data_IF_612971573600
#
_entry.id   IF_612971573600
#
_cell.length_a   1.000
_cell.length_b   1.000
_cell.length_c   1.000
_cell.angle_alpha   90.00
_cell.angle_beta   90.00
_cell.angle_gamma   90.00
#
_symmetry.space_group_name_H-M   'P 1'
#
loop_
_entity.id
_entity.type
_entity.pdbx_description
1 polymer ?
#
# COMPACT_ATOMS: atom_id res chain seq x y z
N UNK A 1 -16.85 4.27 5.85
CA UNK A 1 -15.88 3.78 4.67
C UNK A 1 -16.49 2.74 4.37
N UNK A 2 -16.03 2.39 2.73
CA UNK A 2 -16.06 1.23 2.01
C UNK A 2 -15.73 0.22 2.73
N UNK A 3 -17.05 -0.93 2.39
CA UNK A 3 -16.73 -2.59 3.35
C UNK A 3 -15.66 -3.25 2.13
N UNK A 4 -14.34 -3.52 2.50
CA UNK A 4 -13.37 -4.24 1.92
C UNK A 4 -14.02 -5.64 0.99
N UNK A 5 -14.94 -5.93 1.77
CA UNK A 5 -15.42 -7.07 0.84
C UNK A 5 -16.13 -7.18 -0.65
N UNK A 6 -17.13 -5.75 -0.61
CA UNK A 6 -17.73 -5.16 -1.68
C UNK A 6 -16.74 -5.27 -2.83
N UNK A 7 -15.64 -4.48 -2.45
CA UNK A 7 -14.67 -3.86 -3.17
C UNK A 7 -13.84 -5.38 -3.94
N UNK A 8 -13.30 -6.09 -3.29
CA UNK A 8 -12.31 -7.17 -3.47
C UNK A 8 -12.94 -8.16 -4.09
N UNK A 9 -14.85 -8.44 -3.58
CA UNK A 9 -15.64 -9.48 -4.55
C UNK A 9 -16.29 -8.61 -5.71
N UNK A 10 -15.82 -7.37 -6.23
CA UNK A 10 -16.98 -6.73 -6.66
C UNK A 10 -16.43 -7.19 -8.64
N UNK A 11 -17.14 -6.26 -9.49
CA UNK A 11 -16.51 -6.79 -10.84
C UNK A 11 -14.86 -6.34 -11.10
N UNK A 12 -13.88 -5.88 -10.46
CA UNK A 12 -12.71 -5.48 -10.43
C UNK A 12 -12.00 -6.26 -10.73
N UNK A 13 -10.98 -6.21 -11.50
CA UNK A 13 -9.46 -7.04 -11.93
C UNK A 13 -8.63 -7.06 -10.88
N UNK A 14 -8.17 -8.05 -9.93
CA UNK A 14 -7.23 -8.88 -8.96
C UNK A 14 -5.81 -7.47 -9.21
N UNK A 15 -5.73 -7.34 -10.25
CA UNK A 15 -4.03 -6.05 -10.81
C UNK A 15 -4.79 -4.84 -9.67
N UNK A 16 -5.77 -4.29 -10.30
CA UNK A 16 -6.49 -2.96 -10.08
C UNK A 16 -6.82 -2.64 -8.93
N UNK A 17 -7.17 -3.93 -7.92
CA UNK A 17 -7.59 -3.98 -6.18
C UNK A 17 -6.15 -4.14 -5.61
N UNK A 18 -4.71 -4.44 -6.59
CA UNK A 18 -3.75 -4.68 -5.40
C UNK A 18 -3.34 -3.32 -5.76
N UNK A 19 -3.01 -2.64 -6.75
CA UNK A 19 -2.73 -1.12 -6.75
C UNK A 19 -3.23 -0.54 -6.29
N UNK A 20 -4.01 -0.08 -6.16
CA UNK A 20 -5.04 0.33 -5.41
C UNK A 20 -5.23 0.77 -3.90
N UNK A 21 -5.16 -0.19 -3.44
CA UNK A 21 -4.87 -1.39 -2.08
C UNK A 21 -3.76 -0.27 -1.34
N UNK A 22 -2.45 -0.64 -2.31
CA UNK A 22 -1.19 -0.09 -2.40
C UNK A 22 -1.03 1.74 -2.20
N UNK A 23 -2.17 2.48 -3.02
CA UNK A 23 -2.36 3.06 -3.13
C UNK A 23 -3.01 3.76 -1.62
N UNK A 24 -3.49 3.47 -1.45
CA UNK A 24 -4.34 3.43 0.15
C UNK A 24 -3.50 3.47 1.15
N UNK A 25 -3.02 2.60 1.10
CA UNK A 25 -1.43 2.06 2.44
C UNK A 25 -0.50 3.42 2.23
N UNK A 26 -0.04 4.07 1.35
CA UNK A 26 0.79 5.02 1.01
C UNK A 26 0.28 6.22 1.31
N UNK A 27 -1.19 6.47 1.35
CA UNK A 27 -2.00 7.54 1.80
C UNK A 27 -1.85 7.53 3.21
N UNK A 28 -2.29 6.26 3.53
CA UNK A 28 -2.93 6.65 4.92
C UNK A 28 -1.44 6.65 6.00
N UNK A 29 -0.25 5.97 5.23
CA UNK A 29 0.69 6.23 5.80
C UNK A 29 1.26 7.62 5.89
N UNK A 30 1.45 8.36 4.91
CA UNK A 30 1.67 10.07 4.51
C UNK A 30 0.83 10.50 5.84
N UNK A 31 -0.18 10.32 5.55
CA UNK A 31 -0.98 11.46 6.73
C UNK A 31 -1.18 11.03 8.29
N UNK A 32 -0.55 10.02 8.39
CA UNK A 32 -0.11 9.71 9.59
C UNK A 32 1.16 10.82 10.10
N UNK A 33 2.10 10.01 9.20
CA UNK A 33 3.75 11.16 9.18
C UNK A 33 3.54 12.65 9.37
N UNK A 34 2.16 12.95 8.35
CA UNK A 34 2.29 14.78 8.33
C UNK A 34 1.67 14.92 9.71
N UNK A 35 0.84 13.83 10.10
CA UNK A 35 0.19 14.33 11.55
C UNK A 35 1.04 14.42 12.71
N UNK A 36 2.47 13.21 12.20
CA UNK A 36 3.22 13.66 13.77
C UNK A 36 4.15 14.60 13.31
N UNK A 37 4.58 15.25 12.31
CA UNK A 37 4.91 16.25 11.84
C UNK A 37 4.51 17.38 12.52
N UNK A 38 2.96 17.78 12.48
CA UNK A 38 2.53 18.62 13.02
C UNK A 38 2.13 18.40 14.64
N UNK A 39 3.07 17.37 15.43
CA UNK A 39 2.69 17.48 16.86
C UNK A 39 2.09 16.31 17.40
N UNK A 40 1.17 15.28 16.37
CA UNK A 40 0.49 14.20 17.27
C UNK A 40 0.81 12.98 16.80
N UNK A 41 1.99 13.02 17.70
CA UNK A 41 2.78 11.53 17.75
C UNK A 41 2.01 10.26 18.03
N UNK A 42 0.36 10.23 18.58
CA UNK A 42 -0.09 9.16 18.47
C UNK A 42 -1.19 8.87 17.02
N UNK A 43 -0.48 9.26 15.85
CA UNK A 43 -1.11 9.39 14.30
C UNK A 43 -0.64 8.12 13.81
N UNK A 44 0.83 7.47 13.80
CA UNK A 44 1.01 6.86 14.08
C UNK A 44 0.71 4.83 14.07
N UNK A 45 0.06 5.03 15.38
CA UNK A 45 -0.59 3.92 16.23
C UNK A 45 -1.76 3.81 16.08
N UNK A 46 -2.32 5.26 16.21
CA UNK A 46 -3.71 5.03 15.25
C UNK A 46 -3.69 4.60 13.73
N UNK A 47 -3.10 4.33 12.97
CA UNK A 47 -3.04 4.29 11.69
C UNK A 47 -2.60 2.66 11.94
N UNK A 48 -1.78 2.21 12.90
CA UNK A 48 -1.41 0.48 13.10
C UNK A 48 -2.67 -0.26 13.38
N UNK A 49 -3.34 0.42 14.27
CA UNK A 49 -4.95 0.01 14.68
C UNK A 49 -5.51 -0.50 13.56
N UNK A 50 -5.80 0.92 13.13
CA UNK A 50 -6.44 0.65 11.39
C UNK A 50 -6.29 -0.31 10.54
N UNK A 51 -4.71 -0.76 10.88
CA UNK A 51 -4.69 -1.63 9.21
C UNK A 51 -4.46 -3.05 10.36
N UNK A 52 -4.56 -3.10 11.27
CA UNK A 52 -4.64 -4.41 11.93
C UNK A 52 -6.39 -4.28 12.15
N UNK A 53 -7.38 -3.72 12.54
CA UNK A 53 -8.21 -4.30 12.32
C UNK A 53 -8.58 -4.57 10.41
N UNK A 54 -8.08 -4.10 9.66
CA UNK A 54 -8.46 -4.42 8.46
C UNK A 54 -8.29 -5.59 8.28
N UNK A 55 -6.90 -6.27 8.74
CA UNK A 55 -6.11 -7.44 8.36
C UNK A 55 -7.51 -8.49 9.01
N UNK A 56 -7.93 -8.10 10.19
CA UNK A 56 -8.52 -8.96 10.93
C UNK A 56 -9.79 -9.21 9.56
N UNK A 57 -10.66 -8.36 9.41
CA UNK A 57 -11.00 -8.22 8.80
C UNK A 57 -11.19 -9.06 7.42
N UNK A 58 -9.84 -8.70 6.24
CA UNK A 58 -9.48 -9.78 5.28
C UNK A 58 -9.37 -11.40 5.98
N UNK A 59 -8.72 -11.41 7.37
CA UNK A 59 -8.97 -13.31 7.43
C UNK A 59 -9.73 -13.68 7.75
N UNK A 60 -10.90 -12.73 8.28
CA UNK A 60 -11.78 -13.14 8.36
C UNK A 60 -13.21 -13.56 7.15
N UNK A 61 -12.53 -12.60 5.62
CA UNK A 61 -13.01 -13.14 4.29
C UNK A 61 -12.66 -14.31 3.86
N UNK A 62 -11.60 -14.46 4.29
CA UNK A 62 -10.45 -16.12 3.75
C UNK A 62 -11.16 -17.47 4.65
N UNK A 63 -12.42 -17.25 5.24
CA UNK A 63 -13.16 -18.15 5.47
C UNK A 63 -14.08 -18.59 5.23
N UNK A 64 -14.22 -17.64 4.27
CA UNK A 64 -15.94 -17.89 3.46
C UNK A 64 -15.71 -19.12 1.92
N UNK A 65 -16.45 -19.35 1.50
CA UNK A 65 -16.24 -20.34 0.29
C UNK A 65 -16.02 -18.93 -1.29
N UNK A 66 -14.70 -19.41 -1.36
CA UNK A 66 -13.58 -18.23 -2.23
C UNK A 66 -13.64 -19.29 -3.10
N UNK A 67 -13.70 -18.51 -4.20
CA UNK A 67 -13.36 -19.21 -5.86
C UNK A 67 -12.06 -19.10 -5.41
N UNK A 68 -11.26 -19.77 -6.55
CA UNK A 68 -10.09 -19.77 -6.53
C UNK A 68 -9.11 -18.68 -6.77
N UNK A 69 -9.87 -17.42 -7.21
CA UNK A 69 -9.20 -16.42 -8.36
C UNK A 69 -9.44 -15.36 -6.95
N UNK A 70 -10.19 -15.50 -6.26
CA UNK A 70 -10.60 -14.85 -4.95
C UNK A 70 -9.66 -15.33 -3.74
N UNK A 71 -9.27 -16.64 -3.27
CA UNK A 71 -8.31 -16.47 -2.70
C UNK A 71 -6.75 -16.42 -3.04
N UNK A 72 -6.37 -17.01 -4.63
CA UNK A 72 -5.11 -15.89 -4.70
C UNK A 72 -5.16 -14.56 -4.62
N UNK A 73 -6.16 -14.11 -5.01
CA UNK A 73 -6.28 -12.04 -4.85
C UNK A 73 -6.37 -11.88 -3.06
N UNK A 74 -6.92 -12.80 -1.96
CA UNK A 74 -6.98 -12.52 -0.58
C UNK A 74 -5.69 -12.77 -0.18
N UNK A 75 -4.60 -14.20 -0.67
CA UNK A 75 -3.54 -14.75 0.10
C UNK A 75 -2.47 -13.20 -0.81
N UNK A 76 -3.01 -12.68 -1.74
CA UNK A 76 -1.80 -11.28 -2.23
C UNK A 76 -2.09 -10.05 -1.34
N UNK A 77 -3.16 -9.81 -1.16
CA UNK A 77 -3.76 -8.61 -0.38
C UNK A 77 -2.79 -8.92 1.47
N UNK A 78 -2.76 -10.24 2.12
CA UNK A 78 -2.70 -10.00 3.38
C UNK A 78 -1.47 -10.73 3.44
N UNK A 79 -0.55 -10.81 2.23
CA UNK A 79 0.81 -10.79 2.53
C UNK A 79 1.24 -9.57 2.39
N UNK A 80 0.60 -8.12 1.49
CA UNK A 80 1.00 -7.31 1.87
C UNK A 80 0.30 -6.54 3.08
N UNK A 81 -0.57 -6.52 3.53
CA UNK A 81 -1.08 -5.88 4.36
C UNK A 81 -0.25 -6.04 5.77
N UNK A 82 0.09 -7.55 5.82
CA UNK A 82 1.03 -7.57 6.74
C UNK A 82 2.48 -6.83 6.68
N UNK A 83 3.19 -7.08 5.65
CA UNK A 83 4.58 -6.16 5.56
C UNK A 83 4.11 -4.81 5.55
N UNK A 84 3.06 -4.11 5.37
CA UNK A 84 2.33 -2.96 5.39
C UNK A 84 2.80 -2.43 7.16
N UNK A 85 1.85 -3.30 7.68
CA UNK A 85 1.65 -3.40 9.11
C UNK A 85 3.65 -3.36 10.02
N UNK A 86 4.36 -3.99 9.37
CA UNK A 86 5.70 -4.26 9.90
C UNK A 86 6.56 -3.47 9.03
N UNK A 87 6.40 -2.56 8.51
CA UNK A 87 6.63 -1.16 7.92
C UNK A 87 6.47 -0.13 8.58
N UNK A 88 5.27 -0.47 9.08
CA UNK A 88 4.71 1.06 10.04
C UNK A 88 5.25 0.91 11.41
N UNK A 89 5.64 -0.37 12.15
CA UNK A 89 5.95 -0.49 13.42
C UNK A 89 7.45 0.06 13.28
N UNK A 90 8.46 -0.59 12.00
CA UNK A 90 9.77 -0.25 11.80
C UNK A 90 10.03 1.39 11.83
N UNK A 91 8.87 2.35 11.11
CA UNK A 91 8.92 3.34 11.46
C UNK A 91 8.97 4.30 12.71
N UNK A 92 7.55 3.42 13.72
CA UNK A 92 7.61 4.14 14.68
C UNK A 92 8.99 3.72 15.15
N UNK A 93 9.53 2.65 15.55
CA UNK A 93 10.73 2.10 15.83
C UNK A 93 12.25 2.67 15.75
N UNK A 94 12.26 3.34 14.50
CA UNK A 94 13.26 4.42 13.69
C UNK A 94 12.88 5.73 13.77
N UNK A 95 11.86 5.66 14.87
CA UNK A 95 11.42 7.55 14.78
C UNK A 95 11.31 8.28 13.83
N UNK A 96 10.61 7.88 12.58
CA UNK A 96 10.21 8.14 11.76
C UNK A 96 8.84 9.48 11.68
N UNK A 97 9.42 10.69 11.66
CA UNK A 97 8.79 11.93 11.58
C UNK A 97 8.32 12.74 10.75
N UNK A 98 8.87 12.15 9.45
CA UNK A 98 7.91 13.23 8.63
C UNK A 98 8.43 12.30 6.92
N UNK A 99 7.50 12.90 6.04
CA UNK A 99 7.51 12.12 5.06
C UNK A 99 8.73 12.16 3.70
N UNK A 100 9.48 13.08 4.24
CA UNK A 100 11.00 13.28 4.12
C UNK A 100 11.99 12.30 4.40
N UNK A 101 12.07 11.91 5.43
CA UNK A 101 12.83 10.51 6.30
C UNK A 101 13.17 9.42 5.37
N UNK A 102 14.28 9.51 5.35
CA UNK A 102 15.05 8.28 4.64
C UNK A 102 14.25 6.37 4.74
N UNK A 103 14.07 6.46 6.00
CA UNK A 103 13.18 5.14 6.45
C UNK A 103 11.71 5.14 5.72
N UNK A 104 11.07 6.28 5.80
CA UNK A 104 9.89 6.19 4.43
C UNK A 104 10.26 6.40 3.45
N UNK A 105 11.15 7.24 2.63
CA UNK A 105 11.53 7.37 1.74
C UNK A 105 12.02 6.37 0.84
N UNK A 106 12.58 5.01 1.10
CA UNK A 106 13.26 3.81 0.92
C UNK A 106 12.12 2.95 0.59
N UNK A 107 11.24 3.31 1.22
CA UNK A 107 9.58 2.03 0.68
C UNK A 107 9.41 2.22 -0.67
N UNK A 108 8.77 1.07 -1.08
CA UNK A 108 7.90 0.95 -2.56
C UNK A 108 6.12 1.70 -2.43
N UNK A 109 6.09 2.85 -3.01
CA UNK A 109 5.57 3.69 -2.54
C UNK A 109 4.49 3.98 -3.96
N UNK A 110 2.90 3.82 -3.85
CA UNK A 110 2.20 4.45 -5.15
C UNK A 110 1.49 5.67 -4.55
N UNK A 111 1.00 6.29 -5.81
CA UNK A 111 0.49 7.37 -6.03
C UNK A 111 -0.79 7.78 -7.35
N UNK A 112 -1.81 7.83 -6.91
CA UNK A 112 -2.28 8.61 -8.08
C UNK A 112 -1.67 9.81 -8.14
N UNK A 113 -1.28 10.44 -9.14
CA UNK A 113 -1.00 11.89 -9.50
C UNK A 113 -2.09 12.64 -10.55
N UNK A 114 -2.93 13.09 -9.89
CA UNK A 114 -3.72 13.79 -10.69
C UNK A 114 -3.17 15.08 -11.43
N UNK A 115 -2.08 15.75 -10.79
CA UNK A 115 -1.18 16.93 -11.68
C UNK A 115 0.04 15.93 -12.18
N UNK A 116 0.55 16.91 -13.46
CA UNK A 116 1.72 16.73 -13.91
C UNK A 116 2.70 16.15 -13.12
N UNK A 117 3.68 15.18 -13.42
CA UNK A 117 4.52 14.77 -12.77
C UNK A 117 5.48 14.11 -14.08
N UNK A 118 7.30 14.55 -13.65
CA UNK A 118 8.30 14.10 -14.27
C UNK A 118 8.45 12.66 -13.47
N UNK A 119 8.71 11.56 -14.45
CA UNK A 119 8.99 10.61 -14.11
C UNK A 119 10.79 10.74 -14.18
N UNK A 120 11.45 9.47 -13.69
CA UNK A 120 12.94 9.07 -13.94
C UNK A 120 13.73 8.86 -14.94
N UNK A 121 12.85 8.61 -16.02
CA UNK A 121 12.97 8.72 -17.98
C UNK A 121 13.16 9.96 -18.45
N UNK A 122 12.23 10.85 -17.62
CA UNK A 122 11.94 12.00 -18.16
C UNK A 122 10.88 12.59 -18.99
N UNK A 123 9.70 11.70 -19.12
CA UNK A 123 8.39 11.52 -19.42
C UNK A 123 7.56 12.30 -18.64
N UNK A 124 6.62 13.22 -18.83
CA UNK A 124 6.06 13.56 -18.16
C UNK A 124 4.37 12.95 -17.99
N UNK A 125 4.23 12.51 -16.94
CA UNK A 125 2.51 12.16 -16.93
C UNK A 125 1.55 12.88 -15.92
N UNK A 126 -0.06 12.55 -16.50
CA UNK A 126 -0.58 13.41 -16.03
C UNK A 126 -2.08 12.49 -15.48
N UNK A 127 -2.94 12.52 -14.24
CA UNK A 127 -3.97 11.79 -14.33
C UNK A 127 -3.46 9.91 -14.16
N UNK A 128 -2.64 9.88 -13.75
CA UNK A 128 -1.72 8.26 -13.79
C UNK A 128 -1.17 8.12 -12.57
N UNK A 129 -0.82 6.45 -12.44
CA UNK A 129 -0.65 6.08 -10.97
C UNK A 129 1.20 5.59 -11.22
N UNK A 130 1.67 6.78 -10.10
CA UNK A 130 3.12 6.98 -10.03
C UNK A 130 3.62 5.71 -8.88
N UNK A 131 4.83 4.82 -9.02
CA UNK A 131 5.52 4.19 -7.99
C UNK A 131 6.63 5.15 -8.25
N UNK A 132 7.32 5.26 -6.63
CA UNK A 132 8.10 5.96 -6.18
C UNK A 132 8.65 5.23 -5.07
N UNK A 133 10.18 4.79 -5.19
CA UNK A 133 11.45 4.67 -4.15
C UNK A 133 12.49 5.13 -4.42
N UNK A 134 12.92 5.81 -2.97
CA UNK A 134 13.64 6.62 -2.79
C UNK A 134 14.15 7.75 -3.92
N UNK A 135 15.10 8.38 -4.59
CA UNK A 135 14.81 9.24 -5.37
C UNK A 135 13.49 8.97 -7.20
N UNK A 136 13.63 7.71 -7.07
CA UNK A 136 12.94 6.90 -8.40
C UNK A 136 11.46 7.36 -8.11
N UNK A 137 11.06 7.64 -9.47
CA UNK A 137 9.71 7.47 -9.97
C UNK A 137 9.53 6.93 -11.20
N UNK A 138 8.37 6.03 -11.42
CA UNK A 138 8.05 5.18 -12.29
C UNK A 138 6.56 5.41 -12.65
N UNK A 139 6.32 5.31 -14.16
CA UNK A 139 5.21 5.18 -14.28
C UNK A 139 4.53 3.57 -14.29
N UNK A 140 3.38 3.46 -13.93
CA UNK A 140 2.76 2.08 -13.77
C UNK A 140 2.57 1.89 -14.67
N UNK A 141 2.93 0.69 -15.54
CA UNK A 141 2.59 0.95 -16.90
C UNK A 141 1.33 -0.10 -17.04
N UNK A 142 0.46 -0.18 -16.39
CA UNK A 142 -0.59 -1.05 -16.49
C UNK A 142 -0.71 -2.24 -17.57
N UNK A 143 0.55 -3.34 -17.43
CA UNK A 143 0.82 -4.18 -18.29
C UNK A 143 0.03 -5.67 -17.42
N UNK A 144 -0.82 -6.12 -17.81
CA UNK A 144 -1.20 -7.52 -17.29
C UNK A 144 -0.66 -8.77 -17.11
N UNK A 145 -0.28 -8.59 -15.85
CA UNK A 145 0.52 -10.07 -15.76
C UNK A 145 0.02 -11.39 -14.97
N UNK A 146 -1.54 -11.04 -14.44
CA UNK A 146 -2.00 -11.81 -13.59
C UNK A 146 -2.29 -11.58 -12.45
N UNK A 147 -3.00 -12.89 -11.37
CA UNK A 147 -2.89 -12.86 -10.29
C UNK A 147 -2.34 -13.85 -9.62
N UNK A 148 -0.69 -13.48 -9.52
CA UNK A 148 -0.05 -14.59 -8.90
C UNK A 148 0.29 -14.57 -7.78
N UNK A 149 0.44 -15.71 -6.91
CA UNK A 149 0.74 -15.54 -5.13
C UNK A 149 1.87 -14.83 -4.96
N UNK A 150 1.93 -13.92 -4.18
CA UNK A 150 3.25 -13.01 -3.84
C UNK A 150 3.64 -13.97 -2.74
N UNK A 151 5.69 -13.56 -3.01
CA UNK A 151 6.15 -14.27 -1.90
C UNK A 151 6.73 -13.05 -0.55
N UNK A 152 6.52 -13.47 0.77
CA UNK A 152 6.19 -12.74 1.88
C UNK A 152 7.90 -12.00 2.02
N UNK A 153 7.77 -11.05 2.19
CA UNK A 153 8.48 -9.74 1.74
C UNK A 153 9.30 -9.56 3.26
N UNK A 154 10.59 -9.64 3.01
CA UNK A 154 11.63 -9.52 3.69
C UNK A 154 12.31 -8.72 3.82
N UNK A 155 13.64 -8.33 4.76
CA UNK A 155 14.35 -7.06 4.94
C UNK A 155 15.66 -7.34 3.30
N UNK A 156 15.39 -8.64 3.05
CA UNK A 156 16.84 -8.50 1.87
C UNK A 156 15.85 -7.83 0.32
N UNK A 157 14.99 -8.16 0.58
CA UNK A 157 13.73 -7.92 -0.20
C UNK A 157 12.65 -7.10 -0.35
N UNK A 158 13.23 -5.79 0.19
CA UNK A 158 12.42 -4.66 0.78
C UNK A 158 13.48 -3.40 0.07
#
# INVERSE_FOLDING_TARGET
GIVRKDWFFGPYCAQSILAVDQIMWTTCAEIALNHIEGGDENAMKANIEFSNKQLEHSVGLVRLDLSKLQRVLMGALIVLDVHGITVLDNLVTSSCRSTNDFDWSKQLRYYWAVDEVTTSDGNRVSDDCIVRQTIAAFRYSFEYLGNTPRLVVTPLTD
#
